data_IF_537506427946
#
_entry.id   IF_537506427946
#
_cell.length_a   1.000
_cell.length_b   1.000
_cell.length_c   1.000
_cell.angle_alpha   90.00
_cell.angle_beta   90.00
_cell.angle_gamma   90.00
#
_symmetry.space_group_name_H-M   'P 1'
#
loop_
_entity.id
_entity.type
_entity.pdbx_description
1 polymer ?
#
# COMPACT_ATOMS: atom_id res chain seq x y z
N UNK A 1 -7.58 5.58 26.87
CA UNK A 1 -9.02 5.50 26.49
C UNK A 1 -9.19 5.22 25.35
N UNK A 2 -8.83 6.37 23.90
CA UNK A 2 -8.22 5.94 22.54
C UNK A 2 -7.78 5.04 22.13
N UNK A 3 -6.59 4.62 22.79
CA UNK A 3 -5.72 3.57 22.30
C UNK A 3 -6.11 2.64 22.59
N UNK A 4 -7.02 2.15 23.74
CA UNK A 4 -7.24 0.80 23.91
C UNK A 4 -8.63 0.49 22.59
N UNK A 5 -9.31 1.54 22.68
CA UNK A 5 -10.38 1.47 21.71
C UNK A 5 -10.24 0.96 20.06
N UNK A 6 -8.74 1.30 19.90
CA UNK A 6 -8.05 1.70 18.54
C UNK A 6 -7.91 -0.23 18.28
N UNK A 7 -6.89 -0.95 19.72
CA UNK A 7 -6.25 -1.82 19.52
C UNK A 7 -6.95 -2.57 19.51
N UNK A 8 -8.67 -2.65 20.13
CA UNK A 8 -9.88 -3.59 19.81
C UNK A 8 -10.14 -4.05 18.81
N UNK A 9 -10.55 -2.46 18.22
CA UNK A 9 -11.17 -2.68 16.62
C UNK A 9 -9.88 -2.71 15.85
N UNK A 10 -9.03 -3.13 15.71
CA UNK A 10 -7.47 -3.65 14.69
C UNK A 10 -7.94 -5.29 14.99
N UNK A 11 -7.96 -5.51 16.15
CA UNK A 11 -7.92 -6.94 16.40
C UNK A 11 -9.29 -7.83 15.92
N UNK A 12 -10.22 -7.16 16.34
CA UNK A 12 -11.66 -7.02 15.57
C UNK A 12 -11.74 -7.58 14.11
N UNK A 13 -10.98 -6.28 14.00
CA UNK A 13 -10.59 -6.89 12.10
C UNK A 13 -10.12 -7.86 11.64
N UNK A 14 -8.76 -7.76 12.05
CA UNK A 14 -7.89 -9.38 12.25
C UNK A 14 -8.44 -10.17 12.36
N UNK A 15 -9.42 -10.24 13.28
CA UNK A 15 -9.70 -11.53 13.64
C UNK A 15 -11.06 -12.06 12.95
N UNK A 16 -11.68 -11.27 12.08
CA UNK A 16 -12.82 -11.04 11.13
C UNK A 16 -11.82 -11.70 10.11
N UNK A 17 -11.30 -11.25 9.78
CA UNK A 17 -10.07 -11.34 8.17
C UNK A 17 -9.68 -13.14 8.64
N UNK A 18 -9.24 -13.42 9.23
CA UNK A 18 -8.72 -14.76 9.85
C UNK A 18 -9.49 -16.00 9.52
N UNK A 19 -10.97 -15.42 10.20
CA UNK A 19 -11.99 -16.33 9.88
C UNK A 19 -13.00 -16.76 8.77
N UNK A 20 -12.60 -15.48 7.92
CA UNK A 20 -12.93 -15.06 6.61
C UNK A 20 -12.05 -15.77 5.78
N UNK A 21 -10.78 -16.14 6.07
CA UNK A 21 -9.73 -16.89 5.53
C UNK A 21 -9.35 -15.86 4.51
N UNK A 22 -9.27 -14.55 4.50
CA UNK A 22 -8.45 -13.32 3.72
C UNK A 22 -7.34 -13.13 3.33
N UNK A 23 -6.13 -13.29 3.01
CA UNK A 23 -5.17 -12.71 2.63
C UNK A 23 -4.68 -11.70 3.08
N UNK A 24 -5.39 -10.51 2.64
CA UNK A 24 -4.57 -9.29 2.91
C UNK A 24 -5.80 -8.00 3.71
N UNK A 25 -5.60 -7.45 4.84
CA UNK A 25 -6.28 -6.77 5.26
C UNK A 25 -5.78 -5.23 5.41
N UNK A 26 -6.15 -3.89 4.71
CA UNK A 26 -5.44 -3.08 4.43
C UNK A 26 -5.93 -1.97 5.83
N UNK A 27 -5.33 -1.47 6.30
CA UNK A 27 -5.48 0.11 7.32
C UNK A 27 -4.38 1.42 6.55
N UNK A 28 -5.24 2.36 6.84
CA UNK A 28 -4.17 3.58 6.86
C UNK A 28 -2.80 3.57 7.78
N UNK A 29 -1.79 4.13 7.55
CA UNK A 29 -0.72 4.48 8.00
C UNK A 29 -1.12 5.28 9.22
N UNK A 30 -2.10 5.95 9.42
CA UNK A 30 -2.88 6.93 10.52
C UNK A 30 -1.55 8.36 10.73
N UNK A 31 -0.27 8.91 9.73
CA UNK A 31 -0.22 9.76 9.83
C UNK A 31 -1.00 10.84 9.55
N UNK A 32 -0.37 12.54 10.09
CA UNK A 32 -1.23 12.72 9.70
C UNK A 32 0.08 14.69 9.99
N UNK A 33 -0.52 15.47 9.22
CA UNK A 33 0.24 16.77 9.10
C UNK A 33 0.68 16.97 10.70
N UNK A 34 -0.44 17.15 11.59
CA UNK A 34 -0.10 17.92 12.99
C UNK A 34 0.74 16.95 13.75
N UNK A 35 1.46 15.98 12.87
CA UNK A 35 3.10 15.32 13.17
C UNK A 35 3.92 15.99 13.07
N UNK A 36 4.28 16.93 12.01
CA UNK A 36 5.30 18.05 11.81
C UNK A 36 5.70 18.27 12.65
N UNK A 37 5.58 18.88 13.69
CA UNK A 37 5.61 19.53 14.87
C UNK A 37 7.50 19.04 15.72
N UNK A 38 8.15 19.55 16.23
CA UNK A 38 9.62 19.09 16.75
C UNK A 38 9.21 17.65 17.38
N UNK A 39 10.00 16.53 16.81
CA UNK A 39 9.93 15.06 17.90
C UNK A 39 8.28 14.66 17.61
N UNK A 40 7.45 15.66 17.04
CA UNK A 40 5.83 14.67 16.90
C UNK A 40 6.00 12.90 16.36
N UNK A 41 6.29 13.81 14.68
CA UNK A 41 6.77 12.75 13.72
C UNK A 41 7.79 10.99 14.47
N UNK A 42 8.26 11.70 15.44
CA UNK A 42 9.22 10.43 15.44
C UNK A 42 8.45 9.70 16.79
N UNK A 43 7.89 10.34 17.68
CA UNK A 43 7.68 10.12 18.75
C UNK A 43 5.93 9.02 18.19
N UNK A 44 5.34 9.60 17.01
CA UNK A 44 4.23 8.84 16.90
C UNK A 44 4.88 7.76 16.23
N UNK A 45 5.58 7.48 15.37
CA UNK A 45 6.67 6.96 14.42
C UNK A 45 6.87 5.68 15.44
N UNK A 46 7.73 5.90 16.91
CA UNK A 46 8.12 4.68 17.75
C UNK A 46 7.07 4.07 18.32
N UNK A 47 5.66 5.17 18.72
CA UNK A 47 4.58 3.83 19.67
C UNK A 47 4.16 3.23 18.25
N UNK A 48 3.85 3.62 17.05
CA UNK A 48 2.94 2.92 16.09
C UNK A 48 3.91 1.53 15.34
N UNK A 49 5.49 1.68 15.86
CA UNK A 49 6.52 0.75 15.61
C UNK A 49 5.84 -0.40 16.68
N UNK A 50 6.37 0.24 17.87
CA UNK A 50 6.42 -0.71 18.97
C UNK A 50 4.42 -1.76 18.85
N UNK A 51 3.44 -0.96 18.38
CA UNK A 51 2.49 -1.20 18.40
C UNK A 51 2.20 -2.66 17.53
N UNK A 52 2.69 -2.12 16.42
CA UNK A 52 2.56 -3.48 14.94
C UNK A 52 3.69 -4.36 15.36
N UNK A 53 4.79 -3.96 15.68
CA UNK A 53 5.95 -5.36 16.37
C UNK A 53 5.10 -6.16 17.39
N UNK A 54 4.12 -5.48 18.50
CA UNK A 54 3.14 -6.54 19.49
C UNK A 54 2.01 -7.27 18.19
N UNK A 55 1.64 -6.64 17.62
CA UNK A 55 0.58 -6.93 17.08
C UNK A 55 0.65 -8.08 15.96
N UNK A 56 2.37 -8.29 15.24
CA UNK A 56 2.69 -9.15 14.32
C UNK A 56 3.03 -10.12 15.24
N UNK A 57 3.58 -10.12 16.50
CA UNK A 57 4.16 -11.04 17.25
C UNK A 57 2.92 -12.09 18.12
N UNK A 58 2.08 -11.07 18.71
CA UNK A 58 0.74 -11.67 19.15
C UNK A 58 -0.28 -12.69 18.52
N UNK A 59 -0.08 -11.88 16.90
CA UNK A 59 -1.77 -12.04 16.33
C UNK A 59 -1.43 -11.93 14.74
N UNK A 60 -0.29 -11.94 14.50
CA UNK A 60 0.02 -12.15 13.03
C UNK A 60 0.78 -13.62 12.65
N UNK A 61 1.81 -14.16 13.15
CA UNK A 61 2.31 -14.79 13.07
C UNK A 61 1.66 -16.11 13.24
N UNK A 62 2.11 -17.06 11.98
CA UNK A 62 1.64 -18.42 12.12
C UNK A 62 0.13 -18.30 11.52
N UNK A 63 -0.29 -17.13 10.95
CA UNK A 63 -1.49 -17.05 9.72
C UNK A 63 -1.23 -17.10 8.27
N UNK A 64 -2.15 -16.86 8.00
CA UNK A 64 -2.00 -16.78 6.14
C UNK A 64 -2.16 -15.00 6.13
N UNK A 65 -2.53 -14.38 6.86
CA UNK A 65 -3.44 -12.94 7.07
C UNK A 65 -1.85 -12.09 6.88
N UNK A 66 -1.55 -11.48 5.80
CA UNK A 66 -0.70 -10.12 5.90
C UNK A 66 -1.27 -8.71 5.49
N UNK A 67 -1.33 -8.01 6.86
CA UNK A 67 -1.59 -6.62 7.13
C UNK A 67 -0.96 -5.62 6.52
N UNK A 68 -1.52 -4.71 5.52
CA UNK A 68 -1.37 -4.00 4.87
C UNK A 68 -1.45 -2.64 5.51
N UNK A 69 0.02 -1.36 4.80
CA UNK A 69 -0.03 -0.39 5.54
C UNK A 69 -0.20 0.37 4.37
N UNK A 70 -0.97 1.29 4.25
CA UNK A 70 -1.66 2.08 3.24
C UNK A 70 -1.13 3.44 3.70
N UNK A 71 -0.50 4.02 2.67
CA UNK A 71 -0.21 6.05 2.41
C UNK A 71 -2.03 6.24 2.38
N UNK A 72 -1.75 7.63 2.61
CA UNK A 72 -3.15 8.41 2.82
C UNK A 72 -2.08 9.87 3.01
N UNK A 73 -2.04 10.32 4.17
CA UNK A 73 -1.80 11.99 4.18
C UNK A 73 -0.44 12.24 4.09
N UNK A 74 0.58 10.80 4.09
CA UNK A 74 1.91 11.10 4.12
C UNK A 74 2.75 11.82 2.84
N UNK A 75 3.34 12.65 3.01
CA UNK A 75 4.26 13.64 2.15
C UNK A 75 5.03 13.14 1.42
N UNK A 76 6.09 11.63 1.80
CA UNK A 76 7.17 10.89 1.62
C UNK A 76 7.08 9.61 2.43
N UNK A 77 7.85 8.65 1.59
CA UNK A 77 7.26 7.10 2.21
C UNK A 77 8.06 6.51 3.58
N UNK A 78 8.73 7.77 3.90
CA UNK A 78 10.22 7.39 4.88
C UNK A 78 9.47 7.12 6.59
N UNK A 79 8.53 7.62 6.65
CA UNK A 79 8.07 6.90 8.02
C UNK A 79 7.32 5.78 7.50
N UNK A 80 6.79 5.17 6.97
CA UNK A 80 5.97 3.81 6.28
C UNK A 80 7.12 2.93 6.02
N UNK A 81 8.24 3.31 4.97
CA UNK A 81 9.78 2.62 5.07
C UNK A 81 10.45 2.23 6.77
N UNK A 82 10.87 3.43 7.09
CA UNK A 82 10.82 2.89 8.77
C UNK A 82 10.07 2.21 9.41
N UNK A 83 8.93 1.89 9.53
CA UNK A 83 8.04 1.18 10.30
C UNK A 83 8.31 0.14 9.93
N UNK A 84 8.05 -0.38 8.53
CA UNK A 84 8.15 -1.82 7.70
C UNK A 84 9.43 -2.08 7.71
N UNK A 85 10.18 -1.82 7.72
CA UNK A 85 11.67 -2.11 8.31
C UNK A 85 12.46 -2.04 9.33
N UNK A 86 11.76 -1.75 10.26
CA UNK A 86 11.84 -2.10 11.58
C UNK A 86 11.39 -3.00 12.24
N UNK A 87 9.91 -3.39 11.92
CA UNK A 87 9.05 -4.64 12.22
C UNK A 87 9.35 -5.36 11.38
N UNK A 88 9.96 -5.36 10.38
CA UNK A 88 10.85 -6.20 9.14
C UNK A 88 9.90 -7.91 9.40
N UNK A 89 8.59 -7.87 9.32
CA UNK A 89 7.86 -8.93 9.29
C UNK A 89 7.56 -9.43 7.71
N UNK A 90 7.18 -10.52 7.31
CA UNK A 90 6.61 -10.67 6.15
C UNK A 90 4.93 -10.61 6.16
N UNK A 91 4.55 -9.92 7.64
CA UNK A 91 2.88 -10.17 8.11
C UNK A 91 2.92 -8.58 8.06
N UNK A 92 3.87 -7.63 7.70
CA UNK A 92 3.14 -6.25 7.68
C UNK A 92 4.07 -6.33 6.64
N UNK A 93 2.89 -5.16 5.52
CA UNK A 93 3.74 -4.67 4.24
C UNK A 93 2.91 -3.51 3.70
N UNK A 94 3.81 -3.26 2.77
CA UNK A 94 3.45 -1.76 2.14
C UNK A 94 1.63 -2.10 1.24
N UNK A 95 0.37 -1.13 0.89
CA UNK A 95 0.02 -1.08 0.30
C UNK A 95 0.12 0.19 -0.04
N UNK A 96 0.44 0.45 -1.62
CA UNK A 96 0.55 1.81 -2.36
C UNK A 96 -0.92 2.55 -2.74
N UNK A 97 -1.13 3.12 -2.37
CA UNK A 97 -2.36 4.11 -2.94
C UNK A 97 -1.77 4.99 -4.03
N UNK A 98 -2.32 5.03 -4.98
CA UNK A 98 -1.51 6.56 -6.53
C UNK A 98 -2.02 7.40 -6.37
N UNK A 99 -3.59 7.12 -6.03
CA UNK A 99 -4.16 8.66 -5.89
C UNK A 99 -3.76 9.70 -4.95
N UNK A 100 -3.63 8.72 -3.26
CA UNK A 100 -2.99 9.61 -2.49
C UNK A 100 -1.58 10.28 -2.52
N UNK A 101 -1.29 9.18 -3.13
CA UNK A 101 0.35 10.03 -3.49
C UNK A 101 0.51 11.30 -4.14
N UNK A 102 -0.36 10.87 -5.17
CA UNK A 102 -0.64 12.71 -6.20
C UNK A 102 -1.31 13.55 -5.40
N UNK A 103 -1.92 13.70 -4.48
CA UNK A 103 -3.06 14.64 -3.84
C UNK A 103 -1.84 15.13 -2.35
N UNK A 104 -1.44 13.79 -2.14
CA UNK A 104 -0.88 14.66 -0.62
C UNK A 104 0.99 14.67 -0.77
N UNK A 105 1.44 14.13 -2.04
CA UNK A 105 2.77 14.07 -1.69
C UNK A 105 3.48 15.03 -3.10
N UNK A 106 4.80 15.34 -2.41
CA UNK A 106 5.91 16.19 -3.64
C UNK A 106 6.52 14.96 -4.58
N UNK A 107 6.42 13.34 -4.08
CA UNK A 107 7.00 12.08 -5.30
C UNK A 107 5.72 12.15 -5.92
N UNK A 108 6.54 11.43 -6.97
CA UNK A 108 5.45 10.77 -7.85
C UNK A 108 5.26 8.98 -6.85
N UNK A 109 4.18 8.34 -7.50
CA UNK A 109 3.80 6.94 -7.60
C UNK A 109 5.26 5.81 -7.60
N UNK A 110 5.82 6.82 -8.99
CA UNK A 110 6.88 5.96 -9.57
C UNK A 110 8.39 6.17 -8.26
N UNK A 111 8.12 7.23 -8.14
CA UNK A 111 9.53 7.58 -6.91
C UNK A 111 9.18 6.14 -5.46
N UNK A 112 7.77 6.54 -5.06
CA UNK A 112 7.60 6.19 -3.89
C UNK A 112 7.57 4.43 -4.15
N UNK A 113 7.41 3.98 -5.74
CA UNK A 113 7.05 2.46 -5.37
C UNK A 113 8.80 1.82 -5.39
N UNK A 114 9.64 2.70 -6.23
CA UNK A 114 11.05 2.65 -6.10
C UNK A 114 11.56 2.51 -4.21
N UNK A 115 11.17 3.25 -3.84
CA UNK A 115 11.88 3.33 -2.33
C UNK A 115 10.97 2.60 -1.67
N UNK A 116 10.04 2.31 -1.53
CA UNK A 116 9.44 1.22 -0.58
C UNK A 116 10.08 0.16 -1.32
N UNK A 117 9.83 -0.37 -2.50
CA UNK A 117 11.01 -1.68 -2.79
C UNK A 117 10.47 -3.07 -2.34
N UNK A 118 10.72 -3.61 -2.04
CA UNK A 118 10.57 -4.85 -1.48
C UNK A 118 9.57 -5.17 -0.54
N UNK A 119 9.04 -3.88 0.19
CA UNK A 119 7.91 -3.74 0.87
C UNK A 119 7.00 -3.26 0.55
N UNK A 120 6.43 -3.43 -0.69
CA UNK A 120 5.15 -3.62 -1.53
C UNK A 120 4.88 -4.76 -1.87
N UNK A 121 3.34 -5.07 -1.44
CA UNK A 121 3.24 -6.21 -1.88
C UNK A 121 1.62 -6.01 -2.11
N UNK A 122 0.64 -5.13 -2.43
CA UNK A 122 -0.18 -4.68 -3.10
C UNK A 122 -0.93 -3.12 -3.34
N UNK A 123 -1.24 -2.56 -4.36
CA UNK A 123 -1.35 -1.28 -5.19
C UNK A 123 -2.90 -1.16 -4.97
N UNK A 124 -3.50 0.51 -4.68
CA UNK A 124 -4.78 0.77 -4.95
C UNK A 124 -4.30 1.75 -6.40
N UNK A 125 -5.03 1.49 -7.12
CA UNK A 125 -4.53 2.16 -8.38
C UNK A 125 -5.92 2.92 -9.41
N UNK A 126 -5.79 4.29 -9.36
CA UNK A 126 -6.62 4.99 -9.74
C UNK A 126 -5.60 6.31 -9.93
N UNK A 127 -6.89 7.15 -10.87
CA UNK A 127 -6.14 8.53 -11.47
C UNK A 127 -6.87 9.76 -10.43
N UNK A 128 -5.74 11.56 -10.50
CA UNK A 128 -7.07 12.26 -9.87
C UNK A 128 -6.05 13.32 -11.01
N UNK A 129 -6.52 14.46 -10.24
CA UNK A 129 -6.18 15.83 -10.81
C UNK A 129 -5.62 16.06 -9.68
N UNK A 130 -4.83 15.64 -8.32
CA UNK A 130 -4.02 16.09 -7.38
C UNK A 130 -4.50 16.97 -6.61
N UNK A 131 -5.84 17.14 -7.30
CA UNK A 131 -7.10 18.25 -5.58
C UNK A 131 -7.81 17.29 -4.20
N UNK A 132 -8.54 16.64 -5.02
CA UNK A 132 -9.58 15.85 -4.27
C UNK A 132 -9.02 14.10 -4.93
N UNK A 133 -9.84 13.26 -4.25
CA UNK A 133 -9.54 11.98 -4.53
C UNK A 133 -10.80 11.28 -5.33
N UNK A 134 -10.40 11.55 -6.08
CA UNK A 134 -11.58 11.63 -6.88
C UNK A 134 -12.11 10.22 -7.71
N UNK A 135 -11.05 9.19 -7.77
CA UNK A 135 -10.99 7.34 -7.95
C UNK A 135 -11.42 7.83 -9.25
N UNK A 136 -10.61 8.40 -10.73
CA UNK A 136 -10.62 8.70 -11.92
C UNK A 136 -9.94 7.29 -12.48
N UNK A 137 -10.40 7.68 -14.17
CA UNK A 137 -10.04 6.20 -15.05
C UNK A 137 -8.63 6.52 -14.66
N UNK A 138 -7.48 5.55 -15.17
CA UNK A 138 -6.12 5.44 -15.65
C UNK A 138 -5.56 6.80 -16.79
N UNK A 139 -6.56 7.15 -17.71
CA UNK A 139 -5.86 7.61 -18.68
C UNK A 139 -6.91 9.23 -18.16
N UNK A 140 -7.41 9.36 -17.60
CA UNK A 140 -7.98 10.44 -16.45
C UNK A 140 -7.64 11.48 -15.84
N UNK A 141 -6.97 12.46 -15.42
CA UNK A 141 -5.48 12.93 -14.47
C UNK A 141 -4.11 13.63 -14.85
N UNK A 142 -3.52 13.49 -13.55
CA UNK A 142 -1.97 13.94 -13.79
C UNK A 142 -0.99 12.79 -13.38
N UNK A 143 -1.24 11.65 -12.69
CA UNK A 143 -0.79 10.91 -12.90
C UNK A 143 -0.32 9.40 -14.37
N UNK A 144 1.53 9.94 -14.52
CA UNK A 144 1.68 8.60 -15.56
C UNK A 144 1.58 7.43 -15.42
N UNK A 145 0.44 7.01 -15.93
CA UNK A 145 -0.24 5.64 -15.38
C UNK A 145 1.03 5.22 -16.48
N UNK A 146 1.14 5.01 -17.38
CA UNK A 146 1.73 3.86 -18.25
C UNK A 146 3.03 4.00 -17.50
N UNK A 147 3.84 5.32 -17.43
CA UNK A 147 5.17 5.42 -16.57
C UNK A 147 5.08 4.40 -15.54
N UNK A 148 4.17 4.60 -14.68
CA UNK A 148 3.90 3.38 -13.56
C UNK A 148 3.83 2.45 -13.76
N UNK A 149 2.87 1.66 -14.33
CA UNK A 149 3.02 0.47 -15.00
C UNK A 149 4.03 -0.28 -15.40
N UNK A 150 4.55 -0.05 -16.69
CA UNK A 150 5.97 0.24 -16.98
C UNK A 150 6.75 -0.45 -15.61
N UNK A 151 6.83 0.68 -14.76
CA UNK A 151 7.73 0.53 -13.55
C UNK A 151 7.71 -0.85 -12.74
N UNK A 152 6.32 -1.30 -12.73
CA UNK A 152 5.77 -2.25 -11.84
C UNK A 152 5.62 -3.34 -12.82
N UNK A 153 6.01 -3.95 -13.83
CA UNK A 153 6.34 -4.53 -14.25
C UNK A 153 7.52 -5.11 -14.34
N UNK A 154 8.51 -4.20 -13.76
CA UNK A 154 9.78 -4.61 -13.81
C UNK A 154 10.70 -4.84 -12.28
N UNK A 155 9.41 -4.82 -11.39
CA UNK A 155 9.30 -4.98 -10.01
C UNK A 155 10.30 -6.85 -9.45
N UNK A 156 10.85 -7.01 -8.67
CA UNK A 156 11.48 -8.40 -8.46
C UNK A 156 10.69 -9.26 -7.84
N UNK A 157 9.63 -8.61 -7.46
CA UNK A 157 8.37 -9.30 -6.43
C UNK A 157 7.04 -9.13 -7.22
N UNK A 158 6.19 -10.19 -7.05
CA UNK A 158 5.41 -10.32 -7.44
C UNK A 158 4.16 -8.87 -6.58
N UNK A 159 2.90 -7.83 -7.27
CA UNK A 159 2.30 -7.09 -6.45
C UNK A 159 1.40 -7.29 -6.81
N UNK A 160 0.27 -7.46 -5.88
CA UNK A 160 -1.30 -7.29 -6.50
C UNK A 160 -1.71 -6.11 -6.49
N UNK A 161 -2.60 -6.03 -7.48
CA UNK A 161 -3.83 -4.74 -7.41
C UNK A 161 -5.06 -4.55 -7.53
N UNK A 162 -5.29 -3.63 -6.95
CA UNK A 162 -6.89 -3.48 -7.14
C UNK A 162 -6.78 -1.71 -8.28
N UNK A 163 -8.05 -1.91 -8.78
CA UNK A 163 -8.51 -0.96 -10.07
C UNK A 163 -9.44 -0.04 -8.69
N UNK A 164 -9.09 0.84 -8.44
CA UNK A 164 -10.22 1.80 -7.64
C UNK A 164 -11.03 2.83 -8.10
N UNK A 165 -11.79 2.75 -9.32
CA UNK A 165 -12.41 3.98 -9.89
C UNK A 165 -13.71 3.83 -9.61
N UNK A 166 -14.55 5.16 -9.70
CA UNK A 166 -16.13 5.72 -9.54
C UNK A 166 -16.98 4.96 -10.21
N UNK A 167 -16.66 4.18 -11.55
CA UNK A 167 -17.98 3.95 -12.35
C UNK A 167 -17.34 2.52 -12.96
N UNK A 168 -18.06 1.60 -13.88
CA UNK A 168 -17.69 0.76 -14.41
C UNK A 168 -17.02 1.15 -16.00
N UNK A 169 -17.33 2.03 -17.00
CA UNK A 169 -16.46 2.70 -17.60
C UNK A 169 -15.14 3.02 -17.08
N UNK A 170 -14.91 3.99 -16.46
CA UNK A 170 -13.72 4.25 -16.13
C UNK A 170 -13.19 3.00 -15.45
N UNK A 171 -13.33 1.81 -14.97
CA UNK A 171 -12.65 0.53 -14.53
C UNK A 171 -12.46 -0.32 -16.03
N UNK A 172 -13.35 -0.39 -17.23
CA UNK A 172 -13.06 -0.68 -18.16
C UNK A 172 -11.54 -0.24 -18.88
N UNK A 173 -11.64 0.62 -19.24
CA UNK A 173 -10.63 1.51 -19.62
C UNK A 173 -9.37 1.38 -19.16
N UNK A 174 -9.61 1.43 -17.42
CA UNK A 174 -8.11 1.35 -16.98
C UNK A 174 -7.61 0.02 -16.73
N UNK A 175 -8.46 -0.92 -16.79
CA UNK A 175 -8.69 -2.45 -16.80
C UNK A 175 -7.21 -3.15 -18.44
N UNK A 176 -7.83 -1.98 -19.50
CA UNK A 176 -7.75 -2.41 -21.03
C UNK A 176 -6.60 -1.55 -21.19
N UNK A 177 -5.88 -0.76 -20.32
CA UNK A 177 -4.49 -0.17 -20.05
C UNK A 177 -3.62 -1.19 -19.45
N UNK A 178 -4.19 -1.71 -18.10
CA UNK A 178 -3.15 -2.48 -17.13
C UNK A 178 -2.87 -3.74 -17.75
N UNK A 179 -3.58 -4.20 -18.82
CA UNK A 179 -3.74 -6.16 -18.91
C UNK A 179 -2.14 -5.89 -19.71
N UNK A 180 -2.01 -5.34 -20.94
CA UNK A 180 -0.62 -5.94 -21.35
C UNK A 180 0.62 -5.66 -20.11
N UNK A 181 0.41 -4.89 -19.15
CA UNK A 181 1.64 -5.10 -17.81
C UNK A 181 2.10 -6.35 -17.11
N UNK A 182 0.22 -6.75 -16.87
CA UNK A 182 -0.03 -8.33 -15.99
C UNK A 182 0.47 -9.15 -16.98
N UNK A 183 0.39 -9.35 -18.17
CA UNK A 183 0.91 -10.28 -18.84
C UNK A 183 2.60 -10.46 -18.98
N UNK A 184 3.17 -9.38 -19.41
CA UNK A 184 4.69 -9.04 -19.01
C UNK A 184 5.04 -9.72 -17.49
N UNK A 185 4.30 -8.74 -16.48
CA UNK A 185 4.62 -9.40 -14.88
C UNK A 185 4.62 -10.94 -14.53
N UNK A 186 2.96 -11.81 -15.52
CA UNK A 186 3.54 -12.94 -15.30
C UNK A 186 4.80 -13.92 -15.84
N UNK A 187 4.53 -13.62 -17.34
CA UNK A 187 6.04 -13.95 -18.13
C UNK A 187 7.33 -14.29 -17.23
N UNK A 188 7.27 -12.88 -16.83
CA UNK A 188 8.70 -12.74 -15.89
C UNK A 188 9.06 -13.76 -15.02
N UNK A 189 7.51 -13.91 -14.27
CA UNK A 189 7.69 -15.01 -13.12
C UNK A 189 7.52 -16.34 -13.78
N UNK A 190 6.83 -16.59 -14.70
CA UNK A 190 6.68 -17.79 -15.01
C UNK A 190 8.28 -18.11 -15.68
N UNK A 191 8.94 -17.66 -16.09
CA UNK A 191 10.45 -17.91 -16.62
C UNK A 191 11.45 -18.32 -15.21
N UNK A 192 11.54 -17.28 -14.30
CA UNK A 192 11.91 -17.89 -12.96
C UNK A 192 11.88 -19.65 -12.46
N UNK A 193 10.56 -20.00 -12.33
CA UNK A 193 10.16 -21.00 -12.12
C UNK A 193 10.67 -22.22 -12.68
N UNK A 194 10.94 -22.01 -13.68
CA UNK A 194 11.97 -23.19 -14.25
C UNK A 194 13.43 -22.98 -14.28
N UNK A 195 14.20 -22.15 -13.38
CA UNK A 195 15.38 -22.17 -12.91
C UNK A 195 15.67 -22.92 -11.52
N UNK A 196 14.84 -23.25 -10.82
CA UNK A 196 14.99 -23.98 -9.34
C UNK A 196 14.93 -25.60 -9.65
#
# INVERSE_FOLDING_TARGET
EFEKISRRRYLQAINIAKEMGVRYLVFHTQWTPIYTAANATKQWLAKVTDYWEQMVAEHLEGSNLTVLIENFLDPDPDTMLTLLSRVGSPHLKACLDTGHVNIFSELSPIDWIKELGGHVAYIHTHNNNGDIDSHDAFETGLIDMEGFLSHLALLPQKVHLAIETSTVEALESSYKMLRPYLKLQNEQFASKSFLI
#
